data_IF_136111386913
#
_entry.id   IF_136111386913
#
_cell.length_a   1.000
_cell.length_b   1.000
_cell.length_c   1.000
_cell.angle_alpha   90.00
_cell.angle_beta   90.00
_cell.angle_gamma   90.00
#
_symmetry.space_group_name_H-M   'P 1'
#
loop_
_entity.id
_entity.type
_entity.pdbx_description
1 polymer ?
#
# COMPACT_ATOMS: atom_id res chain seq x y z
N UNK A 1 -9.80 -6.85 -15.06
CA UNK A 1 -9.45 -5.12 -15.07
C UNK A 1 -9.73 -4.66 -13.71
N UNK A 2 -8.97 -3.32 -13.77
CA UNK A 2 -9.22 -2.34 -12.71
C UNK A 2 -10.16 -1.50 -13.35
N UNK A 3 -11.61 -1.26 -12.10
CA UNK A 3 -12.59 -0.39 -12.09
C UNK A 3 -12.22 0.70 -11.68
N UNK A 4 -12.65 1.81 -11.80
CA UNK A 4 -13.07 3.26 -10.44
C UNK A 4 -13.52 2.86 -9.58
N UNK A 5 -14.76 2.23 -9.45
CA UNK A 5 -15.25 1.60 -8.09
C UNK A 5 -14.06 1.14 -7.17
N UNK A 6 -13.89 0.26 -8.00
CA UNK A 6 -12.25 -0.50 -6.90
C UNK A 6 -11.48 0.04 -6.44
N UNK A 7 -10.98 1.28 -7.75
CA UNK A 7 -10.03 1.99 -6.64
C UNK A 7 -10.90 2.93 -5.65
N UNK A 8 -12.22 3.33 -5.86
CA UNK A 8 -12.44 4.25 -4.70
C UNK A 8 -13.32 3.18 -3.73
N UNK A 9 -13.28 2.20 -3.58
CA UNK A 9 -13.48 0.91 -2.69
C UNK A 9 -11.92 1.08 -1.79
N UNK A 10 -11.26 1.01 -2.12
CA UNK A 10 -9.50 0.98 -1.98
C UNK A 10 -9.31 1.88 -1.23
N UNK A 11 -9.37 3.62 -1.75
CA UNK A 11 -9.48 4.54 -0.84
C UNK A 11 -10.32 4.33 0.28
N UNK A 12 -11.44 4.00 0.77
CA UNK A 12 -12.15 4.02 1.76
C UNK A 12 -11.24 3.13 2.75
N UNK A 13 -10.73 2.14 2.05
CA UNK A 13 -10.46 1.24 2.94
C UNK A 13 -8.87 1.80 3.60
N UNK A 14 -8.16 2.65 2.26
CA UNK A 14 -7.17 2.70 3.16
C UNK A 14 -6.87 4.17 3.62
N UNK A 15 -8.42 4.61 4.13
CA UNK A 15 -8.52 6.34 5.50
C UNK A 15 -7.53 5.47 6.66
N UNK A 16 -7.35 6.31 7.25
CA UNK A 16 -6.47 5.91 8.91
C UNK A 16 -5.47 5.18 8.72
N UNK A 17 -4.93 4.43 7.46
CA UNK A 17 -3.76 3.11 7.81
C UNK A 17 -2.69 3.97 6.49
N UNK A 18 -3.46 4.56 5.40
CA UNK A 18 -2.19 5.09 4.23
C UNK A 18 -2.21 6.67 4.48
N UNK A 19 -0.65 7.57 4.81
CA UNK A 19 -0.85 8.72 4.90
C UNK A 19 -1.53 9.16 3.57
N UNK A 20 -2.21 10.38 3.38
CA UNK A 20 -2.54 11.64 2.48
C UNK A 20 -1.09 12.29 2.59
N UNK A 21 -0.68 11.51 1.37
CA UNK A 21 0.86 12.56 0.88
C UNK A 21 0.44 13.59 -0.10
N UNK A 22 1.17 14.52 -0.09
CA UNK A 22 0.96 15.90 -0.67
C UNK A 22 0.77 15.62 -2.35
N UNK A 23 0.04 16.22 -3.17
CA UNK A 23 0.09 16.51 -4.60
C UNK A 23 0.50 17.83 -4.92
N UNK A 24 2.11 18.03 -5.12
CA UNK A 24 2.56 19.26 -5.33
C UNK A 24 2.46 19.71 -7.08
N UNK A 25 2.45 20.94 -7.58
CA UNK A 25 2.85 21.46 -8.72
C UNK A 25 3.95 21.52 -9.23
N UNK A 26 4.84 21.00 -10.24
CA UNK A 26 5.91 20.76 -10.56
C UNK A 26 5.96 21.89 -11.93
N UNK A 27 6.13 23.19 -11.46
CA UNK A 27 5.64 23.83 -13.11
C UNK A 27 7.34 23.69 -13.66
N UNK A 28 8.57 23.69 -12.70
CA UNK A 28 9.58 24.17 -13.03
C UNK A 28 9.86 22.75 -14.06
N UNK A 29 9.31 21.98 -13.96
CA UNK A 29 9.56 20.59 -14.65
C UNK A 29 8.72 20.53 -15.78
N UNK A 30 7.81 21.28 -15.90
CA UNK A 30 6.95 21.44 -17.21
C UNK A 30 5.66 21.89 -16.97
N UNK A 31 4.71 22.23 -17.92
CA UNK A 31 2.93 22.90 -17.53
C UNK A 31 2.15 21.46 -17.21
N UNK A 32 1.78 21.56 -16.23
CA UNK A 32 0.14 20.44 -15.80
C UNK A 32 1.15 19.31 -15.59
N UNK A 33 2.80 19.55 -15.06
CA UNK A 33 3.34 18.65 -13.76
C UNK A 33 2.95 18.55 -12.95
N UNK A 34 2.49 17.35 -11.92
CA UNK A 34 2.20 17.20 -10.61
C UNK A 34 3.14 16.18 -9.80
N UNK A 35 3.80 16.26 -8.21
CA UNK A 35 4.34 15.53 -8.01
C UNK A 35 3.89 14.32 -6.72
N UNK A 36 3.27 13.19 -7.23
CA UNK A 36 2.83 13.12 -5.98
C UNK A 36 3.59 12.44 -4.59
N UNK A 37 3.94 12.98 -3.80
CA UNK A 37 5.35 12.31 -2.77
C UNK A 37 5.05 10.97 -2.37
N UNK A 38 5.12 9.81 -2.83
CA UNK A 38 4.94 8.35 -2.09
C UNK A 38 6.23 8.00 -0.97
N UNK A 39 7.14 8.96 -1.23
CA UNK A 39 8.45 8.89 -0.43
C UNK A 39 8.30 9.44 1.08
N UNK A 40 7.00 10.22 1.50
CA UNK A 40 6.69 10.90 2.44
C UNK A 40 5.32 9.31 3.33
N UNK A 41 5.12 8.55 2.36
CA UNK A 41 4.18 7.57 2.90
C UNK A 41 4.56 6.65 3.86
N UNK A 42 4.20 6.10 4.44
CA UNK A 42 4.40 4.62 5.44
C UNK A 42 5.00 3.79 4.44
N UNK A 43 6.39 3.31 5.69
CA UNK A 43 7.49 2.68 4.87
C UNK A 43 8.63 3.84 3.90
N UNK A 44 8.35 4.89 3.62
CA UNK A 44 8.93 5.71 2.33
C UNK A 44 8.62 5.23 1.15
N UNK A 45 7.09 4.71 0.72
CA UNK A 45 7.27 4.35 -0.59
C UNK A 45 5.18 3.65 -0.63
N UNK A 46 5.20 4.21 -1.88
CA UNK A 46 3.68 3.37 -2.02
C UNK A 46 3.11 2.34 -1.83
N UNK A 47 4.20 1.51 -1.70
CA UNK A 47 3.44 -0.37 -1.33
C UNK A 47 2.48 -0.29 -0.17
N UNK A 48 2.93 0.28 0.25
CA UNK A 48 1.75 -0.16 2.20
C UNK A 48 0.35 -0.05 1.11
N UNK A 49 -0.24 0.69 0.00
CA UNK A 49 -1.52 1.17 -0.65
C UNK A 49 -1.98 -0.57 -1.15
N UNK A 50 -1.18 -0.80 -2.15
CA UNK A 50 -1.16 -2.49 -2.18
C UNK A 50 -1.36 -3.14 -1.41
N UNK A 51 -0.46 -3.45 -0.68
CA UNK A 51 -0.38 -4.06 0.48
C UNK A 51 -1.35 -4.35 1.59
N UNK A 52 -1.60 -3.53 1.99
CA UNK A 52 -2.63 -3.26 2.61
C UNK A 52 -4.31 -3.42 2.37
N UNK A 53 -4.57 -2.94 0.99
CA UNK A 53 -5.71 -3.37 0.77
C UNK A 53 -5.94 -4.58 -0.26
N UNK A 54 -4.60 -5.61 -0.25
CA UNK A 54 -5.21 -6.64 -0.53
C UNK A 54 -5.10 -7.83 0.35
N UNK A 55 -4.01 -7.79 1.57
CA UNK A 55 -4.00 -8.42 2.67
C UNK A 55 -5.39 -8.41 3.37
N UNK A 56 -5.87 -7.35 3.32
CA UNK A 56 -7.26 -6.74 4.12
C UNK A 56 -8.60 -8.00 3.12
N UNK A 57 -8.29 -8.00 2.30
CA UNK A 57 -9.19 -8.62 1.74
C UNK A 57 -9.62 -10.14 1.31
N UNK A 58 -8.21 -10.52 2.34
CA UNK A 58 -8.21 -12.13 2.67
C UNK A 58 -9.19 -12.74 3.60
N UNK A 59 -9.88 -13.67 2.86
CA UNK A 59 -10.59 -14.32 4.21
C UNK A 59 -10.18 -15.14 4.95
N UNK A 60 -11.19 -14.91 5.81
CA UNK A 60 -10.02 -15.43 7.09
C UNK A 60 -9.66 -16.98 7.42
N UNK A 61 -9.99 -17.83 6.67
CA UNK A 61 -9.13 -19.09 6.28
C UNK A 61 -8.00 -18.70 5.64
N UNK A 62 -7.62 -17.98 5.11
CA UNK A 62 -6.64 -17.55 3.92
C UNK A 62 -5.66 -16.90 4.87
N UNK A 63 -6.43 -15.51 5.76
CA UNK A 63 -6.07 -14.68 6.81
C UNK A 63 -4.95 -15.91 7.94
N UNK A 64 -5.88 -16.65 8.19
CA UNK A 64 -5.01 -17.69 9.01
C UNK A 64 -3.83 -18.54 9.09
N UNK A 65 -3.56 -18.93 7.59
CA UNK A 65 -2.26 -19.24 7.28
C UNK A 65 -0.78 -18.00 7.31
N UNK A 66 -1.72 -16.67 6.95
CA UNK A 66 -0.63 -16.05 7.00
C UNK A 66 -0.45 -15.70 5.74
N UNK A 67 0.65 -14.51 5.19
CA UNK A 67 1.32 -14.31 4.26
C UNK A 67 2.37 -14.37 3.95
N UNK A 68 2.91 -14.71 2.70
CA UNK A 68 4.57 -14.62 2.41
C UNK A 68 4.74 -13.56 1.06
N UNK A 69 5.83 -13.57 1.07
CA UNK A 69 6.55 -12.40 -0.12
C UNK A 69 7.78 -12.60 -0.14
N UNK A 70 8.34 -12.56 -1.53
CA UNK A 70 9.70 -12.36 -1.70
C UNK A 70 10.12 -10.82 -2.54
N UNK A 71 10.71 -10.36 -1.46
CA UNK A 71 11.26 -9.16 -1.90
C UNK A 71 12.25 -8.63 -0.71
N UNK A 72 13.53 -7.83 -1.26
CA UNK A 72 14.55 -7.50 -0.36
C UNK A 72 13.85 -5.84 -0.34
N UNK A 73 12.85 -5.51 -0.65
CA UNK A 73 12.55 -3.86 -0.93
C UNK A 73 11.43 -3.10 0.02
N UNK A 74 11.08 -2.68 -0.76
CA UNK A 74 9.46 -1.42 -0.48
C UNK A 74 8.62 -2.62 -0.26
N UNK A 75 8.31 -3.43 -1.38
CA UNK A 75 7.31 -4.19 -0.85
C UNK A 75 7.25 -5.00 -0.17
N UNK A 76 8.28 -5.71 0.23
CA UNK A 76 8.20 -6.66 1.49
C UNK A 76 8.37 -5.51 3.14
N UNK A 77 8.66 -4.40 2.92
CA UNK A 77 7.89 -3.58 4.30
C UNK A 77 6.67 -2.79 4.13
N UNK A 78 6.78 -3.12 2.62
CA UNK A 78 4.72 -2.63 2.56
C UNK A 78 3.80 -3.89 3.25
N UNK A 79 4.18 -5.15 2.63
CA UNK A 79 3.63 -6.65 3.13
C UNK A 79 3.80 -6.46 4.92
N UNK A 80 4.60 -6.25 5.24
CA UNK A 80 5.30 -6.47 7.02
C UNK A 80 4.35 -5.84 7.75
N UNK A 81 4.43 -4.46 7.15
CA UNK A 81 3.64 -3.35 7.86
C UNK A 81 2.48 -3.77 7.67
N UNK A 82 1.66 -4.43 6.90
CA UNK A 82 0.06 -4.30 6.56
C UNK A 82 -0.23 -5.70 6.97
N UNK A 83 0.54 -6.48 6.99
CA UNK A 83 0.02 -8.13 7.96
C UNK A 83 -0.15 -7.67 9.99
N UNK A 84 0.89 -7.02 9.98
CA UNK A 84 1.12 -6.18 11.60
C UNK A 84 -0.10 -5.65 11.89
N UNK A 85 -0.60 -4.71 10.85
CA UNK A 85 -1.49 -3.99 11.88
C UNK A 85 -2.96 -4.83 11.48
N UNK A 86 -3.06 -5.71 10.63
CA UNK A 86 -4.10 -7.13 10.31
C UNK A 86 -4.13 -7.64 11.56
N UNK A 87 -3.00 -8.33 12.11
CA UNK A 87 -3.04 -9.18 12.99
C UNK A 87 -2.55 -10.58 12.90
N UNK A 88 -2.06 -10.26 11.02
CA UNK A 88 -2.05 -11.94 10.43
C UNK A 88 -0.27 -11.44 10.26
N UNK A 89 -0.24 -13.27 10.57
CA UNK A 89 1.46 -13.91 10.56
C UNK A 89 1.99 -13.27 8.97
N UNK A 90 3.11 -13.18 8.77
CA UNK A 90 4.14 -12.62 7.65
C UNK A 90 5.37 -13.15 7.53
N UNK A 91 5.82 -13.88 6.52
CA UNK A 91 7.03 -13.86 6.00
C UNK A 91 7.89 -13.54 4.90
N UNK A 92 8.83 -13.09 5.10
CA UNK A 92 9.62 -12.04 3.66
C UNK A 92 10.59 -13.03 3.48
N UNK A 93 10.84 -13.52 2.31
CA UNK A 93 12.02 -14.45 1.72
C UNK A 93 12.88 -12.93 0.91
N UNK A 94 14.10 -12.66 1.57
CA UNK A 94 14.91 -11.95 0.48
C UNK A 94 16.25 -12.73 0.05
#
# INVERSE_FOLDING_TARGET
MVTLQMIQEAQESLKGIARKTPLENANRLGENIYIKSENLQLTGAFKIRGAYNKIRSLTPEEASHGVIACSAGNHAQGIALSATKLGIKSVICM
#
